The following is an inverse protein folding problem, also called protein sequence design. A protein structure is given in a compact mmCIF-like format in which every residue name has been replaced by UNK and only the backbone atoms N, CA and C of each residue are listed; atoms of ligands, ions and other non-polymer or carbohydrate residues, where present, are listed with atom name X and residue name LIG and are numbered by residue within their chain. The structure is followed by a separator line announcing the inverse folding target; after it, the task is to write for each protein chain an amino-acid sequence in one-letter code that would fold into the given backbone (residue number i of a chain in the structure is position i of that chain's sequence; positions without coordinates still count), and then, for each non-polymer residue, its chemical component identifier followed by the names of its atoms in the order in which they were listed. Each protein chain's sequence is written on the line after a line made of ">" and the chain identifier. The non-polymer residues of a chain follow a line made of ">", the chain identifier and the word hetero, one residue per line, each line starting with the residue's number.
data_IF_253342114461
#
_entry.id   IF_253342114461
#
_cell.length_a   1.000
_cell.length_b   1.000
_cell.length_c   1.000
_cell.angle_alpha   90.00
_cell.angle_beta   90.00
_cell.angle_gamma   90.00
#
_symmetry.space_group_name_H-M   'P 1'
#
loop_
_entity.id
_entity.type
_entity.pdbx_description
1 polymer ?
#
# COMPACT_ATOMS: atom_id res chain seq x y z
N UNK A 1 -19.69 40.69 -78.73
CA UNK A 1 -19.30 39.73 -78.14
C UNK A 1 -18.88 40.03 -76.67
N UNK A 2 -19.92 39.70 -75.61
CA UNK A 2 -20.11 40.25 -74.38
C UNK A 2 -19.66 39.04 -73.48
N UNK A 3 -18.73 39.28 -73.06
CA UNK A 3 -18.20 38.09 -72.01
C UNK A 3 -18.62 38.43 -70.76
N UNK A 4 -19.45 37.17 -70.05
CA UNK A 4 -20.37 37.35 -68.85
C UNK A 4 -19.12 37.12 -68.11
N UNK A 5 -18.78 37.82 -67.03
CA UNK A 5 -18.32 37.63 -65.53
C UNK A 5 -19.32 37.29 -64.47
N UNK A 6 -18.81 35.99 -64.12
CA UNK A 6 -19.50 35.24 -63.10
C UNK A 6 -19.01 35.31 -61.73
N UNK A 7 -19.63 35.59 -60.62
CA UNK A 7 -19.34 36.08 -59.54
C UNK A 7 -19.16 34.67 -58.53
N UNK A 8 -17.61 34.55 -58.53
CA UNK A 8 -16.65 33.65 -56.77
C UNK A 8 -17.91 33.77 -55.74
N UNK A 9 -18.61 32.92 -55.16
CA UNK A 9 -19.20 32.93 -54.15
C UNK A 9 -17.86 32.16 -52.95
N UNK A 10 -17.07 32.92 -52.18
CA UNK A 10 -16.31 32.91 -51.52
C UNK A 10 -16.99 32.25 -49.85
N UNK A 11 -17.02 30.45 -49.81
CA UNK A 11 -17.67 30.27 -49.06
C UNK A 11 -16.63 29.86 -47.85
N UNK A 12 -16.96 31.19 -46.87
CA UNK A 12 -16.46 31.04 -45.70
C UNK A 12 -17.00 29.93 -44.47
N UNK A 13 -15.92 28.93 -44.45
CA UNK A 13 -16.13 27.98 -43.08
C UNK A 13 -15.49 28.26 -42.33
N UNK A 14 -16.22 28.79 -41.13
CA UNK A 14 -16.26 28.47 -39.94
C UNK A 14 -15.75 27.36 -39.41
N UNK A 15 -14.45 27.61 -39.11
CA UNK A 15 -13.69 26.66 -37.84
C UNK A 15 -14.69 26.95 -36.45
N UNK A 16 -15.56 25.79 -36.25
CA UNK A 16 -16.06 25.32 -35.34
C UNK A 16 -15.12 24.67 -34.18
N UNK A 17 -13.78 25.62 -33.68
CA UNK A 17 -12.94 24.46 -32.48
C UNK A 17 -13.75 24.43 -31.47
N UNK A 18 -14.46 23.09 -31.43
CA UNK A 18 -14.83 22.34 -30.45
C UNK A 18 -13.71 22.46 -28.99
N UNK A 19 -13.70 22.95 -28.19
CA UNK A 19 -13.05 22.69 -27.20
C UNK A 19 -13.47 21.59 -26.33
N UNK A 20 -13.48 19.88 -26.97
CA UNK A 20 -13.46 19.03 -25.53
C UNK A 20 -13.23 19.54 -24.62
N UNK A 21 -14.13 20.35 -23.58
CA UNK A 21 -13.28 20.17 -21.96
C UNK A 21 -13.18 18.43 -22.23
N UNK A 22 -12.37 18.15 -22.15
CA UNK A 22 -11.31 16.99 -21.14
C UNK A 22 -12.02 16.83 -19.74
N UNK A 23 -13.65 15.87 -20.23
CA UNK A 23 -14.38 15.94 -19.23
C UNK A 23 -13.36 14.43 -17.95
N UNK A 24 -11.95 14.54 -17.84
CA UNK A 24 -11.35 13.11 -17.30
C UNK A 24 -11.66 13.68 -15.57
N UNK A 25 -11.95 12.68 -14.59
CA UNK A 25 -11.93 12.74 -13.49
C UNK A 25 -10.30 13.02 -13.01
N UNK A 26 -10.62 13.84 -11.79
CA UNK A 26 -9.68 14.13 -11.41
C UNK A 26 -8.66 12.83 -10.51
N UNK A 27 -7.50 12.97 -11.03
CA UNK A 27 -6.46 11.47 -10.60
C UNK A 27 -6.10 11.72 -9.55
N UNK A 28 -5.99 11.39 -8.16
CA UNK A 28 -5.17 11.08 -7.17
C UNK A 28 -4.24 9.25 -7.01
N UNK A 29 -3.29 9.80 -7.28
CA UNK A 29 -2.51 9.38 -7.20
C UNK A 29 -1.61 8.77 -5.62
N UNK A 30 -2.00 7.52 -4.96
CA UNK A 30 -1.80 7.03 -3.98
C UNK A 30 -0.75 5.40 -3.93
N UNK A 31 0.33 6.38 -3.04
CA UNK A 31 0.89 4.67 -3.11
C UNK A 31 0.98 4.22 -1.60
N UNK A 32 0.47 3.07 -1.84
CA UNK A 32 0.46 2.45 -0.36
C UNK A 32 1.06 0.92 -0.25
N UNK A 33 1.44 0.88 0.76
CA UNK A 33 2.50 -0.16 2.16
C UNK A 33 1.75 -1.94 1.62
N UNK A 34 2.01 -2.56 0.84
CA UNK A 34 1.41 -3.26 0.13
C UNK A 34 0.90 -4.45 0.99
N UNK A 35 0.75 -4.75 2.30
CA UNK A 35 -0.02 -5.30 3.64
C UNK A 35 -1.44 -4.64 3.53
N UNK A 36 -1.28 -3.15 2.76
CA UNK A 36 -2.43 -2.44 2.83
C UNK A 36 -3.39 -2.86 1.33
N UNK A 37 -3.08 -3.81 0.23
CA UNK A 37 -3.81 -4.13 -1.03
C UNK A 37 -4.99 -4.10 -0.85
N UNK A 38 -5.68 -5.00 -0.16
CA UNK A 38 -7.16 -5.67 0.31
C UNK A 38 -7.62 -3.95 0.60
N UNK A 39 -7.53 -3.63 1.50
CA UNK A 39 -7.97 -2.93 2.36
C UNK A 39 -8.19 -1.54 1.18
N UNK A 40 -7.11 -1.00 0.59
CA UNK A 40 -7.24 -0.04 -0.55
C UNK A 40 -7.60 -0.07 -2.03
N UNK A 41 -7.82 -0.84 -2.48
CA UNK A 41 -8.77 -1.63 -3.32
C UNK A 41 -10.63 -1.20 -2.72
N UNK A 42 -10.79 -1.41 -1.29
CA UNK A 42 -12.02 -1.09 -0.95
C UNK A 42 -12.29 0.04 -0.60
N UNK A 43 -11.50 0.84 -0.19
CA UNK A 43 -10.90 2.12 -0.13
C UNK A 43 -11.26 2.94 -0.85
N UNK A 44 -10.29 2.81 -2.09
CA UNK A 44 -10.61 3.01 -3.32
C UNK A 44 -11.86 3.33 -4.48
N UNK A 45 -12.70 1.75 -3.96
CA UNK A 45 -13.89 2.02 -4.61
C UNK A 45 -15.06 3.10 -3.75
N UNK A 46 -14.93 2.78 -2.26
CA UNK A 46 -15.83 3.16 -1.34
C UNK A 46 -15.47 5.21 -1.50
N UNK A 47 -14.33 5.48 -1.81
CA UNK A 47 -13.76 7.05 -2.03
C UNK A 47 -14.10 7.33 -3.38
N UNK A 48 -14.39 7.09 -4.09
CA UNK A 48 -14.90 7.21 -5.71
C UNK A 48 -16.57 7.23 -5.81
N UNK A 49 -16.50 5.96 -5.09
CA UNK A 49 -18.73 6.43 -5.18
C UNK A 49 -19.11 7.67 -4.41
N UNK A 50 -18.29 8.39 -3.59
CA UNK A 50 -19.27 9.18 -2.87
C UNK A 50 -18.29 10.60 -3.35
N UNK A 51 -16.89 10.13 -4.71
CA UNK A 51 -16.48 10.74 -5.16
C UNK A 51 -16.35 11.02 -6.65
N UNK A 52 -17.65 11.24 -7.48
CA UNK A 52 -17.36 10.50 -8.61
C UNK A 52 -16.69 11.35 -10.21
N UNK A 53 -16.11 12.11 -9.74
CA UNK A 53 -15.43 12.89 -10.16
C UNK A 53 -13.72 12.72 -10.37
N UNK A 54 -13.80 11.70 -9.03
CA UNK A 54 -12.16 11.38 -8.70
C UNK A 54 -12.11 10.36 -9.48
N UNK A 55 -10.67 10.00 -9.76
CA UNK A 55 -9.73 8.98 -10.21
C UNK A 55 -8.85 8.58 -9.24
N UNK A 56 -8.51 6.92 -8.83
CA UNK A 56 -7.81 6.89 -7.49
C UNK A 56 -6.76 5.93 -8.32
N UNK A 57 -5.86 6.39 -8.23
CA UNK A 57 -4.66 5.07 -8.61
C UNK A 57 -3.80 4.55 -7.81
N UNK A 58 -3.84 3.56 -7.35
CA UNK A 58 -2.83 2.87 -6.68
C UNK A 58 -1.67 2.30 -6.88
N UNK A 59 -0.38 2.49 -6.50
CA UNK A 59 0.62 1.81 -6.46
C UNK A 59 0.80 1.17 -4.98
N UNK A 60 1.13 -0.03 -5.58
CA UNK A 60 0.91 -0.83 -4.30
C UNK A 60 2.47 -1.97 -4.11
N UNK A 61 3.34 -1.45 -2.91
CA UNK A 61 4.64 -2.36 -3.06
C UNK A 61 5.14 -2.08 -1.97
N UNK A 62 6.26 -2.52 -1.63
CA UNK A 62 7.25 -2.15 0.03
C UNK A 62 7.45 -1.43 0.28
N UNK A 63 7.09 -0.66 1.54
CA UNK A 63 6.83 0.89 1.67
C UNK A 63 8.35 1.75 1.28
N UNK A 64 9.89 0.65 1.32
CA UNK A 64 10.63 0.71 1.00
C UNK A 64 11.03 1.48 -0.52
N UNK A 65 10.42 0.19 -1.41
CA UNK A 65 10.53 0.54 -2.56
C UNK A 65 9.38 1.80 -2.82
N UNK A 66 8.48 2.30 -2.23
CA UNK A 66 7.70 3.25 -2.66
C UNK A 66 8.42 4.59 -1.94
N UNK A 67 9.26 4.92 -1.38
CA UNK A 67 10.18 5.60 -0.82
C UNK A 67 11.04 6.07 -2.29
N UNK A 68 11.62 4.94 -2.35
CA UNK A 68 12.65 5.14 -3.71
C UNK A 68 12.24 5.99 -4.27
N UNK A 69 10.81 5.53 -4.99
CA UNK A 69 9.74 5.95 -5.87
C UNK A 69 9.99 7.77 -5.81
N UNK A 70 9.40 7.85 -4.72
CA UNK A 70 9.01 8.70 -4.09
C UNK A 70 10.35 10.28 -4.44
N UNK A 71 11.48 9.63 -3.98
CA UNK A 71 12.64 10.62 -3.46
C UNK A 71 13.19 10.41 -5.18
N UNK A 72 12.48 9.42 -5.80
CA UNK A 72 13.02 9.20 -7.84
C UNK A 72 12.29 10.11 -8.18
N UNK A 73 11.15 10.81 -7.70
CA UNK A 73 10.45 12.16 -8.31
C UNK A 73 9.04 11.46 -9.33
N UNK A 74 8.61 10.45 -8.43
CA UNK A 74 7.63 9.84 -9.36
C UNK A 74 6.63 10.95 -8.73
N UNK A 75 5.14 10.46 -9.66
CA UNK A 75 4.09 11.21 -9.40
C UNK A 75 3.74 11.00 -8.34
N UNK A 76 3.43 11.28 -7.05
CA UNK A 76 2.57 10.41 -5.86
C UNK A 76 1.90 12.02 -5.11
N UNK A 77 0.34 11.64 -4.74
CA UNK A 77 -0.44 12.62 -4.13
C UNK A 77 -0.74 12.38 -2.86
N UNK A 78 -0.42 11.00 -2.24
CA UNK A 78 -1.06 10.67 -0.97
C UNK A 78 0.24 9.58 -1.03
N UNK A 79 1.29 9.17 0.53
CA UNK A 79 1.97 7.82 0.36
C UNK A 79 1.42 7.45 2.08
N UNK A 80 1.58 6.23 1.92
CA UNK A 80 0.91 5.41 3.13
C UNK A 80 2.30 4.09 3.46
N UNK A 81 2.79 3.90 4.36
CA UNK A 81 4.05 3.55 4.59
C UNK A 81 3.76 2.46 6.02
N UNK A 82 3.74 1.11 5.80
CA UNK A 82 3.62 0.27 7.20
C UNK A 82 4.44 0.48 8.31
N UNK A 83 5.40 1.61 8.44
CA UNK A 83 6.23 1.97 9.36
C UNK A 83 6.44 3.12 9.78
N UNK A 84 6.64 3.87 10.89
CA UNK A 84 6.94 5.37 11.14
C UNK A 84 8.35 5.56 10.66
N UNK A 85 9.27 4.84 10.24
CA UNK A 85 10.43 5.02 9.79
C UNK A 85 10.87 5.68 8.68
N UNK A 86 10.16 4.40 7.84
CA UNK A 86 10.21 5.25 6.60
C UNK A 86 9.63 6.32 5.83
N UNK A 87 8.24 6.59 6.85
CA UNK A 87 7.68 8.22 6.84
C UNK A 87 8.48 9.27 7.18
N UNK A 88 9.32 8.63 8.49
CA UNK A 88 10.67 10.06 8.54
C UNK A 88 11.27 9.85 7.96
N UNK A 89 11.83 9.47 6.99
CA UNK A 89 12.71 9.27 5.91
C UNK A 89 11.99 10.54 4.89
N UNK A 90 10.88 10.37 4.24
CA UNK A 90 10.61 11.37 3.44
C UNK A 90 9.91 12.64 4.10
N UNK A 91 9.95 12.87 5.75
CA UNK A 91 9.68 14.04 6.29
C UNK A 91 10.83 14.51 6.57
N UNK A 92 11.80 13.99 6.83
CA UNK A 92 13.53 14.51 6.56
C UNK A 92 14.11 14.50 5.36
N UNK A 93 13.65 14.25 4.14
CA UNK A 93 13.88 14.68 2.54
C UNK A 93 13.25 15.78 2.11
N UNK A 94 11.78 16.20 2.88
CA UNK A 94 11.08 17.35 2.88
C UNK A 94 10.07 16.70 1.75
N UNK A 95 9.85 15.55 1.26
CA UNK A 95 8.81 15.10 0.30
C UNK A 95 7.20 15.35 1.15
N UNK A 96 7.48 15.16 2.56
CA UNK A 96 6.23 14.86 3.07
C UNK A 96 6.56 16.15 4.33
N UNK A 97 5.46 16.84 4.55
CA UNK A 97 5.44 17.35 5.99
C UNK A 97 4.97 16.96 7.53
N UNK A 98 5.67 16.99 8.35
CA UNK A 98 5.55 16.38 9.62
C UNK A 98 4.26 17.14 9.93
N UNK A 99 3.87 18.13 10.01
CA UNK A 99 2.60 18.04 10.66
C UNK A 99 1.04 17.40 9.57
N UNK A 100 1.45 16.93 8.60
CA UNK A 100 0.32 16.62 7.89
C UNK A 100 0.60 14.80 8.12
N UNK A 101 1.32 14.34 8.80
CA UNK A 101 1.38 12.45 8.94
C UNK A 101 0.07 12.43 9.67
N UNK A 102 -0.55 11.10 9.81
CA UNK A 102 -1.28 11.04 10.63
C UNK A 102 -1.42 9.33 10.49
N UNK A 103 -1.57 8.47 11.65
CA UNK A 103 -1.85 7.31 11.41
C UNK A 103 -2.85 7.32 10.81
N UNK A 104 -3.39 6.31 10.43
CA UNK A 104 -4.45 5.55 9.49
C UNK A 104 -4.99 3.86 9.76
N UNK A 105 -4.10 3.82 10.00
CA UNK A 105 -4.29 2.24 10.59
C UNK A 105 -3.22 1.58 11.68
N UNK A 106 -3.52 0.42 12.44
CA UNK A 106 -2.76 -0.15 13.20
C UNK A 106 -2.77 -1.64 12.90
N UNK A 107 -1.57 -2.71 13.30
CA UNK A 107 -1.76 -3.98 13.06
C UNK A 107 -1.13 -4.63 14.62
N UNK A 108 -0.39 -6.03 13.96
CA UNK A 108 -0.04 -6.92 14.71
C UNK A 108 0.94 -7.84 14.17
N UNK A 109 1.92 -8.13 14.56
CA UNK A 109 2.68 -9.53 13.97
C UNK A 109 2.02 -10.41 14.37
N UNK A 110 2.10 -11.43 13.32
CA UNK A 110 1.55 -13.11 13.15
C UNK A 110 2.49 -14.08 12.57
N UNK A 111 2.36 -14.73 12.52
CA UNK A 111 3.64 -16.21 11.53
C UNK A 111 2.01 -16.73 11.13
N UNK A 112 2.46 -16.73 9.08
CA UNK A 112 1.22 -17.65 8.97
C UNK A 112 2.69 -18.69 8.64
N UNK A 113 1.54 -19.60 8.79
CA UNK A 113 2.10 -20.86 8.48
C UNK A 113 1.00 -21.97 7.82
N UNK A 114 2.09 -22.47 6.46
CA UNK A 114 1.18 -23.39 5.66
C UNK A 114 0.19 -24.13 6.24
N UNK A 115 -0.79 -24.51 5.17
CA UNK A 115 -2.32 -25.24 6.02
C UNK A 115 -1.87 -26.73 6.39
N UNK A 116 -2.17 -26.50 7.47
CA UNK A 116 -1.77 -28.42 8.09
C UNK A 116 -0.60 -28.25 9.15
N UNK A 117 0.34 -27.25 8.96
CA UNK A 117 1.39 -27.04 9.76
C UNK A 117 2.76 -28.18 9.49
N UNK A 118 2.76 -28.83 8.57
CA UNK A 118 3.68 -29.59 8.03
C UNK A 118 5.43 -29.02 8.70
N UNK A 119 5.92 -27.79 8.95
CA UNK A 119 7.06 -27.55 9.65
C UNK A 119 6.54 -28.04 11.21
N UNK A 120 5.68 -28.16 11.66
CA UNK A 120 4.63 -28.23 12.81
C UNK A 120 5.84 -26.73 13.68
N UNK A 121 5.23 -25.65 13.25
CA UNK A 121 5.50 -24.49 13.93
C UNK A 121 4.60 -23.94 14.91
N UNK A 122 4.89 -23.51 16.17
CA UNK A 122 4.48 -23.29 17.25
C UNK A 122 4.68 -21.50 18.34
N UNK A 123 5.28 -21.07 17.69
CA UNK A 123 6.32 -19.88 17.86
C UNK A 123 7.59 -19.55 16.79
N UNK A 124 7.86 -18.08 17.51
CA UNK A 124 8.91 -17.48 17.00
C UNK A 124 10.54 -18.21 17.32
N UNK A 125 10.48 -19.34 17.99
CA UNK A 125 11.48 -19.36 17.95
C UNK A 125 11.69 -21.04 17.62
N UNK A 126 10.55 -21.38 16.56
CA UNK A 126 10.77 -22.44 16.01
C UNK A 126 11.43 -22.16 14.45
N UNK A 127 11.98 -20.71 14.58
CA UNK A 127 12.76 -19.74 13.10
C UNK A 127 14.19 -20.48 13.75
N UNK A 128 14.33 -20.76 14.79
CA UNK A 128 16.19 -21.25 14.77
C UNK A 128 16.23 -22.71 13.92
N UNK A 129 15.22 -23.72 13.98
CA UNK A 129 15.41 -24.62 13.28
C UNK A 129 15.41 -24.89 11.72
N UNK A 130 16.38 -25.81 11.57
CA UNK A 130 16.92 -25.62 10.26
C UNK A 130 15.96 -26.87 9.27
N UNK A 131 15.16 -27.50 9.55
CA UNK A 131 14.08 -28.40 8.98
C UNK A 131 13.16 -27.79 8.18
N UNK A 132 12.34 -26.95 8.36
CA UNK A 132 11.41 -26.04 8.08
C UNK A 132 11.87 -25.37 7.25
N UNK A 133 11.39 -24.75 5.58
CA UNK A 133 11.65 -24.01 5.40
C UNK A 133 10.89 -22.76 5.73
N UNK A 134 11.33 -21.80 6.16
CA UNK A 134 11.02 -20.53 6.79
C UNK A 134 11.49 -19.01 6.15
N UNK A 135 10.35 -18.33 5.55
CA UNK A 135 10.81 -16.79 5.29
C UNK A 135 10.32 -15.77 6.22
N UNK A 136 11.26 -14.81 5.80
CA UNK A 136 11.27 -13.17 6.24
C UNK A 136 10.86 -12.52 4.78
N UNK A 137 10.57 -10.63 5.06
CA UNK A 137 10.69 -9.94 4.52
C UNK A 137 12.03 -9.53 4.27
N UNK A 138 12.94 -9.11 3.61
CA UNK A 138 13.99 -8.65 3.46
C UNK A 138 14.24 -7.25 5.17
N UNK A 139 15.41 -7.53 5.79
CA UNK A 139 15.39 -6.33 6.97
C UNK A 139 15.61 -4.67 6.24
N UNK A 140 15.81 -5.14 4.93
CA UNK A 140 15.55 -3.43 4.36
C UNK A 140 14.09 -3.29 4.22
N UNK A 141 13.10 -3.77 4.35
CA UNK A 141 11.28 -3.42 4.34
C UNK A 141 11.04 -3.57 5.50
N UNK A 142 9.68 -3.09 5.80
CA UNK A 142 9.14 -2.48 7.32
C UNK A 142 8.81 -4.30 8.02
N UNK A 143 7.92 -4.89 7.04
CA UNK A 143 8.02 -6.28 7.90
C UNK A 143 9.32 -7.32 7.89
N UNK A 144 10.72 -7.10 7.05
CA UNK A 144 11.33 -7.41 7.27
C UNK A 144 12.25 -6.94 8.50
N UNK A 145 12.55 -5.90 8.93
CA UNK A 145 13.23 -5.14 10.11
C UNK A 145 12.26 -5.54 11.18
N UNK A 146 11.24 -5.41 11.33
CA UNK A 146 9.93 -5.98 12.48
C UNK A 146 10.42 -6.96 12.96
N UNK A 147 10.39 -8.02 11.91
CA UNK A 147 10.84 -9.78 12.06
C UNK A 147 12.11 -9.82 12.66
N UNK A 148 12.99 -9.16 12.16
CA UNK A 148 14.88 -9.38 12.82
C UNK A 148 14.83 -8.93 14.04
N UNK A 149 13.67 -7.39 14.40
CA UNK A 149 13.44 -6.90 15.68
C UNK A 149 12.99 -8.05 17.02
N UNK A 150 12.25 -8.94 16.51
CA UNK A 150 11.30 -10.07 17.58
C UNK A 150 12.78 -11.38 17.29
N UNK A 151 13.79 -11.36 16.45
CA UNK A 151 14.72 -12.32 16.69
C UNK A 151 15.21 -11.96 18.06
N UNK A 152 16.04 -10.55 17.76
CA UNK A 152 16.81 -9.74 18.30
C UNK A 152 16.41 -10.05 20.08
N UNK A 153 14.84 -9.35 19.89
CA UNK A 153 14.45 -9.38 21.51
C UNK A 153 14.54 -10.44 22.13
N UNK A 154 14.05 -11.63 21.52
CA UNK A 154 13.66 -13.16 21.79
C UNK A 154 15.27 -13.80 22.06
N UNK A 155 16.33 -13.33 21.19
CA UNK A 155 17.55 -13.75 21.81
C UNK A 155 17.50 -14.98 20.72
N UNK A 156 16.97 -14.96 19.18
CA UNK A 156 16.92 -15.91 18.75
C UNK A 156 17.90 -15.59 17.42
N UNK A 157 18.95 -16.81 17.17
CA UNK A 157 19.43 -16.99 15.94
C UNK A 157 18.95 -17.63 14.51
N UNK A 158 17.66 -17.10 13.84
CA UNK A 158 16.93 -17.26 12.87
C UNK A 158 17.70 -18.27 12.02
N UNK A 159 17.51 -19.55 11.33
CA UNK A 159 17.62 -20.02 10.31
C UNK A 159 16.61 -19.68 9.09
N UNK A 160 17.02 -18.54 8.37
CA UNK A 160 15.87 -18.07 7.02
C UNK A 160 16.62 -18.54 5.71
N UNK A 161 15.37 -19.38 5.16
CA UNK A 161 15.93 -19.63 3.65
C UNK A 161 15.70 -18.72 2.55
N UNK A 162 14.70 -17.83 2.88
CA UNK A 162 14.64 -16.67 2.11
C UNK A 162 14.31 -15.60 2.62
N UNK A 163 14.69 -14.21 1.92
CA UNK A 163 13.79 -13.32 2.10
C UNK A 163 13.13 -12.56 1.01
N UNK A 164 12.02 -12.35 1.34
CA UNK A 164 11.16 -11.18 0.46
C UNK A 164 11.17 -9.48 0.14
N UNK A 165 10.89 -9.33 -1.28
CA UNK A 165 10.67 -7.99 -1.26
C UNK A 165 9.76 -7.33 -0.42
N UNK A 166 8.81 -7.97 -0.04
CA UNK A 166 7.10 -7.13 0.58
C UNK A 166 6.44 -8.39 0.98
N UNK A 167 5.33 -8.13 2.51
CA UNK A 167 4.92 -9.31 2.77
C UNK A 167 3.79 -9.67 2.29
N UNK A 168 3.35 -9.34 1.02
CA UNK A 168 2.53 -9.97 0.27
C UNK A 168 3.29 -10.99 -1.30
N UNK A 169 4.32 -10.81 -1.26
CA UNK A 169 5.59 -12.04 -1.64
C UNK A 169 5.60 -13.24 -0.80
N UNK A 170 5.95 -13.00 0.08
CA UNK A 170 5.83 -13.66 1.71
C UNK A 170 4.76 -14.13 1.70
N UNK A 171 3.34 -13.82 1.86
CA UNK A 171 2.09 -14.72 2.09
C UNK A 171 1.79 -15.65 1.32
N UNK A 172 2.04 -15.05 -0.29
CA UNK A 172 2.20 -15.99 -1.17
C UNK A 172 2.74 -17.42 -1.40
N UNK A 173 4.01 -17.37 -0.95
CA UNK A 173 5.10 -18.30 -0.72
C UNK A 173 4.78 -19.21 0.33
N UNK A 174 3.87 -19.13 1.80
CA UNK A 174 3.55 -19.78 2.21
C UNK A 174 1.90 -20.37 2.00
N UNK A 175 1.31 -19.59 0.99
CA UNK A 175 0.19 -20.53 0.33
C UNK A 175 0.03 -21.11 -0.41
N UNK A 176 1.31 -20.95 -1.11
CA UNK A 176 1.55 -22.24 -2.21
C UNK A 176 2.27 -23.01 -1.98
N UNK A 177 2.83 -23.09 -0.52
CA UNK A 177 3.41 -23.96 0.59
C UNK A 177 5.14 -24.23 -0.34
N UNK A 178 5.83 -23.63 -0.50
CA UNK A 178 7.07 -22.83 -0.71
C UNK A 178 7.47 -23.21 0.21
N UNK A 179 6.69 -22.52 1.45
CA UNK A 179 7.30 -22.04 2.40
C UNK A 179 6.54 -22.66 3.85
N UNK A 180 6.85 -23.43 4.49
CA UNK A 180 6.39 -23.56 5.38
C UNK A 180 5.75 -22.61 6.69
N UNK A 181 6.40 -21.65 6.82
CA UNK A 181 6.05 -20.53 7.76
C UNK A 181 6.84 -18.98 7.40
N UNK A 182 5.97 -17.99 7.19
CA UNK A 182 6.74 -16.69 7.47
C UNK A 182 6.14 -15.65 8.49
N UNK A 183 6.98 -14.62 8.89
CA UNK A 183 6.77 -13.98 9.59
C UNK A 183 5.88 -13.14 8.86
N UNK A 184 4.43 -12.27 8.99
CA UNK A 184 3.72 -11.40 8.29
C UNK A 184 2.94 -10.59 9.67
N UNK A 185 1.89 -9.92 8.90
CA UNK A 185 0.87 -8.92 9.56
C UNK A 185 -0.71 -10.07 10.01
N UNK A 186 -1.22 -9.31 10.91
CA UNK A 186 -2.10 -10.01 11.44
C UNK A 186 -3.33 -10.03 10.51
N UNK A 187 -3.47 -8.83 9.54
CA UNK A 187 -4.41 -8.40 8.45
C UNK A 187 -3.90 -9.63 7.19
N UNK A 188 -2.78 -10.05 7.34
CA UNK A 188 -2.42 -10.82 6.21
C UNK A 188 -3.02 -12.47 6.52
N UNK A 189 -3.49 -12.86 7.38
CA UNK A 189 -3.98 -14.13 8.01
C UNK A 189 -5.29 -13.74 7.70
N UNK A 190 -5.80 -13.09 8.61
CA UNK A 190 -7.64 -12.58 8.03
C UNK A 190 -7.47 -13.03 6.36
N UNK A 191 -6.73 -11.84 5.73
CA UNK A 191 -7.34 -11.67 3.95
C UNK A 191 -6.83 -13.08 3.66
N UNK A 192 -5.82 -14.19 3.92
CA UNK A 192 -5.57 -15.40 3.42
C UNK A 192 -6.85 -16.23 3.39
N UNK A 193 -7.94 -15.60 4.02
CA UNK A 193 -9.02 -16.62 4.47
C UNK A 193 -8.71 -18.00 4.69
N UNK A 194 -8.39 -18.80 5.25
CA UNK A 194 -8.39 -20.08 5.76
C UNK A 194 -7.02 -20.76 4.73
N UNK A 195 -6.68 -20.13 3.90
CA UNK A 195 -5.33 -20.74 3.20
C UNK A 195 -4.07 -20.93 3.51
N UNK A 196 -3.58 -20.35 5.09
CA UNK A 196 -2.90 -20.32 6.02
C UNK A 196 -3.79 -20.64 7.28
N UNK A 197 -2.25 -20.98 8.23
CA UNK A 197 -3.13 -20.78 9.64
C UNK A 197 -1.87 -19.86 10.39
N UNK A 198 -2.35 -18.90 11.31
CA UNK A 198 -1.93 -17.91 11.62
C UNK A 198 -1.81 -18.00 13.31
N UNK A 199 0.04 -17.63 13.51
CA UNK A 199 0.49 -17.86 15.02
C UNK A 199 0.03 -15.95 15.24
N UNK A 200 -0.01 -15.66 16.17
CA UNK A 200 -0.11 -14.55 16.58
C UNK A 200 1.06 -13.98 17.52
N UNK A 201 2.42 -13.17 17.20
CA UNK A 201 3.42 -12.77 18.16
C UNK A 201 2.88 -11.75 19.33
N UNK A 202 3.68 -11.88 20.40
CA UNK A 202 3.37 -10.80 20.84
C UNK A 202 4.24 -9.64 20.99
N UNK A 203 4.19 -8.48 20.22
CA UNK A 203 5.03 -7.36 19.91
C UNK A 203 4.23 -6.37 20.10
N UNK A 204 5.33 -5.34 19.70
CA UNK A 204 4.95 -4.13 19.57
C UNK A 204 3.89 -3.65 18.39
N UNK A 205 2.66 -2.62 18.20
CA UNK A 205 1.99 -2.25 17.60
C UNK A 205 2.60 -1.77 16.28
N UNK A 206 2.23 -2.15 15.02
CA UNK A 206 2.56 -1.42 13.96
C UNK A 206 1.70 -0.48 13.37
N UNK A 207 2.51 0.30 12.98
CA UNK A 207 1.98 1.92 12.67
C UNK A 207 1.91 2.12 11.37
N UNK A 208 0.48 2.55 10.71
CA UNK A 208 0.82 3.31 9.15
C UNK A 208 0.59 4.13 9.14
N UNK A 209 1.27 4.93 9.11
CA UNK A 209 1.59 6.74 8.83
C UNK A 209 0.83 7.05 7.36
N UNK A 210 0.45 7.83 7.14
CA UNK A 210 -0.26 8.70 5.72
C UNK A 210 -0.17 9.69 5.80
N UNK A 211 0.14 10.45 4.63
CA UNK A 211 0.59 12.02 4.50
C UNK A 211 0.23 12.35 2.98
N UNK A 212 -0.16 13.38 2.61
CA UNK A 212 -0.20 13.71 1.21
C UNK A 212 1.55 14.41 1.03
N UNK A 213 1.85 14.16 0.07
CA UNK A 213 3.41 14.78 -0.63
C UNK A 213 2.92 16.11 -1.02
N UNK A 214 4.33 16.90 -0.73
CA UNK A 214 5.07 18.40 -1.29
C UNK A 214 3.91 18.82 -2.13
N UNK A 215 4.75 17.67 -3.12
CA UNK A 215 4.50 17.96 -4.81
C UNK A 215 2.93 17.39 -4.97
N UNK A 216 2.38 16.89 -4.49
CA UNK A 216 0.48 16.45 -5.27
C UNK A 216 0.44 17.29 -6.13
N UNK A 217 -0.43 17.19 -7.17
CA UNK A 217 -0.77 17.89 -8.08
C UNK A 217 -2.19 18.01 -8.32
N UNK A 218 -2.98 17.50 -6.76
CA UNK A 218 -4.22 17.43 -6.55
C UNK A 218 -4.27 17.69 -4.92
N UNK A 219 -3.88 18.58 -4.20
CA UNK A 219 -3.71 18.57 -2.69
C UNK A 219 -5.04 19.13 -2.30
N UNK A 220 -6.03 19.26 -2.82
CA UNK A 220 -7.57 19.35 -2.48
C UNK A 220 -7.97 18.04 -2.59
N UNK A 221 -7.94 16.99 -3.67
CA UNK A 221 -8.16 15.85 -3.55
C UNK A 221 -7.46 14.78 -2.61
N UNK A 222 -6.05 15.35 -2.30
CA UNK A 222 -5.06 14.55 -1.61
C UNK A 222 -5.72 14.97 0.05
N UNK A 223 -6.31 15.86 0.32
CA UNK A 223 -6.54 15.83 2.01
C UNK A 223 -8.01 15.97 2.11
N UNK A 224 -9.01 15.43 1.14
CA UNK A 224 -10.10 15.08 0.97
C UNK A 224 -9.62 13.32 1.34
N UNK A 225 -8.90 12.53 0.36
CA UNK A 225 -8.98 11.69 0.36
C UNK A 225 -8.11 10.84 2.02
N UNK A 226 -7.52 11.80 2.45
CA UNK A 226 -6.52 11.69 4.08
C UNK A 226 -7.83 11.80 5.03
N UNK A 227 -9.03 12.98 4.67
CA UNK A 227 -9.77 13.04 5.47
C UNK A 227 -10.68 11.67 5.83
N UNK A 228 -11.20 11.50 4.65
CA UNK A 228 -11.83 9.72 4.30
C UNK A 228 -10.97 8.62 4.72
N UNK A 229 -9.63 8.69 5.01
CA UNK A 229 -9.22 7.56 5.78
C UNK A 229 -8.97 7.24 7.61
N UNK A 230 -9.65 8.46 8.17
CA UNK A 230 -9.74 9.06 9.24
C UNK A 230 -11.70 8.88 9.83
N UNK A 231 -11.84 8.60 8.65
CA UNK A 231 -13.55 8.74 8.66
C UNK A 231 -13.74 7.18 9.82
N UNK A 232 -15.47 6.80 9.76
CA UNK A 232 -15.44 5.74 10.46
C UNK A 232 -16.03 4.72 9.40
N UNK A 233 -16.24 4.81 8.09
CA UNK A 233 -16.31 4.38 7.12
C UNK A 233 -15.11 3.60 6.44
N UNK A 234 -14.58 4.14 6.13
CA UNK A 234 -12.51 3.75 5.90
C UNK A 234 -12.10 3.07 7.55
N UNK A 235 -12.29 3.28 8.72
CA UNK A 235 -12.27 2.42 9.50
C UNK A 235 -12.57 1.51 9.49
N UNK A 236 -13.78 1.12 9.54
CA UNK A 236 -14.71 -0.08 9.31
C UNK A 236 -14.33 -1.45 8.12
N UNK A 237 -13.90 -0.53 6.54
CA UNK A 237 -13.25 -1.60 6.01
C UNK A 237 -12.03 -1.90 6.54
N UNK A 238 -11.27 -0.96 7.31
CA UNK A 238 -9.78 -1.37 7.87
C UNK A 238 -9.98 -2.85 8.86
N UNK A 239 -10.82 -2.68 9.32
CA UNK A 239 -11.21 -3.52 10.79
C UNK A 239 -11.76 -5.01 9.86
N UNK A 240 -12.54 -4.44 8.79
CA UNK A 240 -12.96 -6.36 8.29
C UNK A 240 -12.16 -6.52 7.73
N UNK A 241 -10.60 -5.65 6.89
CA UNK A 241 -9.79 -7.04 6.41
C UNK A 241 -8.53 -7.12 7.43
N UNK A 242 -8.95 -7.03 8.75
CA UNK A 242 -7.95 -7.59 9.62
C UNK A 242 -7.17 -6.40 10.66
N UNK A 243 -7.08 -5.08 9.97
CA UNK A 243 -6.23 -3.83 11.24
C UNK A 243 -6.70 -3.98 12.25
N UNK A 244 -6.33 -3.44 12.79
CA UNK A 244 -6.71 -2.97 14.24
C UNK A 244 -7.48 -1.79 14.54
N UNK A 245 -8.40 -1.43 14.92
CA UNK A 245 -8.74 -0.07 15.06
C UNK A 245 -7.88 0.76 16.35
N UNK A 246 -7.88 2.02 16.17
CA UNK A 246 -7.55 3.14 16.32
C UNK A 246 -7.53 3.51 17.93
#
# INVERSE_FOLDING_TARGET
>A
MRKAAQPVVMLMAALLTACTADSGRDELVVFGAASLTDALIDLESTFEADNPDADVKLNLAGSSSLREQVLGGARVDVVITANLAVMDELVDSGEVRPDQVSIVATNGLAIAVALGNPGNIRGIEDFERSEPFLGVCSPAVPCGSLAYEQFESAGIAASIDTEEPDVRALLTKVIEGELDAGIVYESDIVIADGAVDGILIDAPEVRYPAAPTVRSQNPELAEQFMAFLNSSDAQEILTDVGFRQR
#
